data_IF_462776604643
#
_entry.id   IF_462776604643
#
_cell.length_a   1.000
_cell.length_b   1.000
_cell.length_c   1.000
_cell.angle_alpha   90.00
_cell.angle_beta   90.00
_cell.angle_gamma   90.00
#
_symmetry.space_group_name_H-M   'P 1'
#
loop_
_entity.id
_entity.type
_entity.pdbx_description
1 polymer ?
#
# COMPACT_ATOMS: atom_id res chain seq x y z
N UNK A 1 1.17 6.70 -18.41
CA UNK A 1 0.05 6.25 -17.56
C UNK A 1 -0.48 7.33 -16.21
N UNK A 2 -0.73 7.92 -16.04
CA UNK A 2 -1.23 8.66 -14.71
C UNK A 2 -1.61 7.76 -13.87
N UNK A 3 -1.42 7.43 -12.14
CA UNK A 3 -1.59 7.04 -11.34
C UNK A 3 -2.17 7.92 -10.24
N UNK A 4 -3.08 7.91 -9.77
CA UNK A 4 -3.48 8.51 -8.25
C UNK A 4 -3.34 7.85 -7.02
N UNK A 5 -2.73 8.86 -6.18
CA UNK A 5 -2.71 8.26 -4.84
C UNK A 5 -3.66 7.80 -3.89
N UNK A 6 -3.81 6.90 -3.45
CA UNK A 6 -4.85 6.49 -2.35
C UNK A 6 -4.56 7.47 -1.60
N UNK A 7 -3.95 8.27 -0.67
CA UNK A 7 -3.28 8.84 -0.06
C UNK A 7 -4.33 10.52 -0.21
N UNK A 8 -4.99 10.35 -1.15
CA UNK A 8 -5.78 11.38 -1.83
C UNK A 8 -7.15 11.60 -1.51
N UNK A 9 -7.79 10.09 -0.38
CA UNK A 9 -8.52 9.93 0.47
C UNK A 9 -9.03 9.91 1.60
N UNK A 10 -9.62 10.85 2.33
CA UNK A 10 -9.54 10.54 3.82
C UNK A 10 -10.40 9.39 4.34
N UNK A 11 -9.90 7.91 4.05
CA UNK A 11 -10.27 6.77 4.95
C UNK A 11 -9.54 6.12 5.10
N UNK A 12 -9.63 5.45 6.51
CA UNK A 12 -8.35 4.28 7.16
C UNK A 12 -8.14 2.98 6.53
N UNK A 13 -9.11 2.64 5.75
CA UNK A 13 -9.60 1.43 5.28
C UNK A 13 -9.13 1.33 3.21
N UNK A 14 -8.28 0.74 3.09
CA UNK A 14 -7.70 0.91 1.87
C UNK A 14 -9.12 0.34 0.42
N UNK A 15 -10.02 -0.86 1.33
CA UNK A 15 -10.87 -1.57 0.35
C UNK A 15 -11.67 0.01 0.13
N UNK A 16 -12.44 0.80 1.03
CA UNK A 16 -13.06 1.57 0.72
C UNK A 16 -12.01 3.16 -0.10
N UNK A 17 -11.25 2.82 0.41
CA UNK A 17 -10.16 3.81 -0.52
C UNK A 17 -10.52 3.27 -2.52
N UNK A 18 -10.42 1.91 -2.57
CA UNK A 18 -10.09 1.71 -4.13
C UNK A 18 -11.32 1.80 -4.73
N UNK A 19 -12.53 0.95 -3.12
CA UNK A 19 -14.28 1.11 -4.21
C UNK A 19 -14.89 2.93 -4.02
N UNK A 20 -14.38 3.58 -3.66
CA UNK A 20 -14.42 5.59 -4.36
C UNK A 20 -14.11 5.31 -5.88
N UNK A 21 -12.47 5.09 -5.94
CA UNK A 21 -11.99 5.34 -6.86
C UNK A 21 -12.72 4.65 -8.04
N UNK A 22 -13.17 3.06 -7.87
CA UNK A 22 -13.75 2.25 -8.70
C UNK A 22 -15.53 3.30 -9.37
N UNK A 23 -16.26 3.73 -8.48
CA UNK A 23 -17.18 4.93 -8.65
C UNK A 23 -16.96 5.59 -9.43
N UNK A 24 -15.92 6.01 -9.38
CA UNK A 24 -15.25 7.21 -10.31
C UNK A 24 -14.76 6.82 -11.51
N UNK A 25 -14.57 5.35 -12.02
CA UNK A 25 -13.92 5.02 -12.85
C UNK A 25 -12.31 5.12 -12.42
N UNK A 26 -11.87 5.32 -12.08
CA UNK A 26 -10.13 5.66 -11.69
C UNK A 26 -9.59 3.97 -11.46
N UNK A 27 -8.97 3.73 -12.30
CA UNK A 27 -8.58 2.25 -12.07
C UNK A 27 -6.95 2.34 -12.23
N UNK A 28 -6.12 3.18 -12.02
CA UNK A 28 -4.78 3.18 -11.99
C UNK A 28 -4.42 3.97 -10.59
N UNK A 29 -3.74 3.21 -9.57
CA UNK A 29 -4.07 4.03 -7.94
C UNK A 29 -2.19 3.66 -7.96
N UNK A 30 -1.74 4.29 -6.98
CA UNK A 30 -0.63 3.97 -6.42
C UNK A 30 -0.91 3.82 -4.62
N UNK A 31 -0.58 2.65 -3.82
CA UNK A 31 -1.02 2.55 -2.72
C UNK A 31 0.02 3.42 -2.51
N UNK A 32 -0.40 3.85 -1.25
CA UNK A 32 0.07 4.99 -0.05
C UNK A 32 -0.15 4.91 1.20
N UNK A 33 0.22 5.96 2.19
CA UNK A 33 -0.26 5.61 3.27
C UNK A 33 -1.32 6.74 3.47
N UNK A 34 -1.63 6.53 4.91
CA UNK A 34 -2.93 7.46 5.27
C UNK A 34 -3.98 6.01 5.72
N UNK A 35 -3.91 4.94 5.25
CA UNK A 35 -4.92 3.91 5.66
C UNK A 35 -4.19 3.19 6.46
N UNK A 36 -5.32 2.53 7.35
CA UNK A 36 -4.24 1.31 8.73
C UNK A 36 -4.59 0.32 8.27
N UNK A 37 -3.64 -0.61 9.23
CA UNK A 37 -3.74 -2.57 8.81
C UNK A 37 -4.93 -2.57 9.33
N UNK A 38 -5.89 -4.00 9.14
CA UNK A 38 -6.88 -4.89 9.35
C UNK A 38 -6.18 -6.22 9.22
N UNK A 39 -6.59 -7.44 9.98
CA UNK A 39 -6.57 -8.26 9.91
C UNK A 39 -6.80 -8.90 8.56
N UNK A 40 -5.90 -9.64 7.35
CA UNK A 40 -6.00 -10.23 6.41
C UNK A 40 -6.09 -9.71 5.31
N UNK A 41 -5.35 -8.40 5.70
CA UNK A 41 -5.05 -7.19 4.30
C UNK A 41 -4.60 -7.51 3.33
N UNK A 42 -3.82 -8.37 3.06
CA UNK A 42 -3.33 -8.48 2.07
C UNK A 42 -3.84 -9.17 1.27
N UNK A 43 -4.85 -10.95 1.95
CA UNK A 43 -5.64 -11.46 0.96
C UNK A 43 -6.82 -10.63 0.42
N UNK A 44 -7.40 -9.71 1.42
CA UNK A 44 -8.47 -8.60 0.88
C UNK A 44 -8.24 -8.26 -0.08
N UNK A 45 -7.05 -7.46 -0.17
CA UNK A 45 -6.70 -6.61 -0.85
C UNK A 45 -6.03 -7.21 -2.22
N UNK A 46 -5.63 -8.53 -2.54
CA UNK A 46 -5.20 -8.98 -3.23
C UNK A 46 -6.77 -10.03 -4.58
N UNK A 47 -7.34 -10.25 -3.66
CA UNK A 47 -8.96 -10.21 -4.02
C UNK A 47 -9.47 -9.07 -4.59
N UNK A 48 -9.58 -8.17 -3.77
CA UNK A 48 -10.29 -6.98 -4.55
C UNK A 48 -10.28 -6.24 -5.97
N UNK A 49 -8.69 -6.82 -5.69
CA UNK A 49 -7.80 -5.85 -7.08
C UNK A 49 -7.46 -6.74 -8.11
N UNK A 50 -8.05 -8.11 -8.21
CA UNK A 50 -8.20 -9.40 -9.29
C UNK A 50 -9.29 -8.95 -9.49
N UNK A 51 -10.69 -8.82 -8.84
CA UNK A 51 -11.98 -8.48 -9.23
C UNK A 51 -12.32 -7.64 -9.97
N UNK A 52 -11.73 -6.63 -9.66
CA UNK A 52 -11.67 -5.14 -9.99
C UNK A 52 -10.97 -4.63 -11.22
N UNK A 53 -10.28 -5.43 -11.89
CA UNK A 53 -8.80 -4.74 -12.70
C UNK A 53 -8.29 -3.39 -12.36
N UNK A 54 -7.39 -3.39 -11.71
CA UNK A 54 -7.07 -2.40 -11.26
C UNK A 54 -5.55 -2.23 -11.17
N UNK A 55 -4.64 -1.44 -11.62
CA UNK A 55 -3.70 -1.30 -11.81
C UNK A 55 -2.68 -0.61 -10.90
N UNK A 56 -2.05 -1.12 -10.21
CA UNK A 56 -1.65 -0.82 -8.86
C UNK A 56 -0.02 -0.34 -8.98
N UNK A 57 0.45 0.75 -8.11
CA UNK A 57 1.82 0.79 -7.76
C UNK A 57 2.05 0.91 -6.22
N UNK A 58 2.96 0.71 -5.38
CA UNK A 58 3.12 0.66 -4.03
C UNK A 58 4.13 1.64 -3.73
N UNK A 59 3.85 2.38 -3.05
CA UNK A 59 4.60 3.55 -2.58
C UNK A 59 5.08 2.33 -1.36
N UNK A 60 6.41 3.72 -0.87
CA UNK A 60 7.30 2.81 0.44
C UNK A 60 6.30 2.63 1.27
N UNK A 61 5.62 3.79 1.69
CA UNK A 61 4.45 3.58 3.36
C UNK A 61 3.09 2.18 2.71
N UNK A 62 3.22 1.91 2.30
CA UNK A 62 2.39 0.91 1.74
C UNK A 62 3.07 -0.74 1.68
N UNK A 63 2.67 -1.61 2.72
CA UNK A 63 1.68 -1.89 3.32
C UNK A 63 1.11 -0.91 4.29
N UNK A 64 0.42 -0.60 5.73
CA UNK A 64 0.19 0.13 6.15
C UNK A 64 1.34 -0.83 7.43
N UNK A 65 1.87 -0.40 8.22
CA UNK A 65 2.41 -1.22 9.62
C UNK A 65 1.88 -1.41 10.35
N UNK A 66 2.06 -2.42 11.54
CA UNK A 66 1.00 -2.62 12.61
C UNK A 66 1.14 -1.37 13.62
N UNK A 67 2.20 -0.95 13.68
CA UNK A 67 2.46 0.63 14.40
C UNK A 67 3.12 1.33 13.66
N UNK A 68 2.71 3.07 13.68
CA UNK A 68 3.00 3.73 12.98
C UNK A 68 4.50 4.20 13.47
N UNK A 69 5.22 4.27 12.48
CA UNK A 69 7.03 4.88 12.60
C UNK A 69 6.91 5.36 11.49
N UNK A 70 8.83 6.38 11.17
CA UNK A 70 8.97 6.71 10.29
C UNK A 70 10.16 6.01 9.83
N UNK A 71 9.50 5.33 8.49
CA UNK A 71 11.06 4.94 7.56
C UNK A 71 11.92 5.39 7.78
N UNK A 72 13.09 4.76 7.66
CA UNK A 72 14.32 5.29 8.13
C UNK A 72 15.30 4.65 7.87
N UNK A 73 15.64 3.73 6.77
CA UNK A 73 16.90 2.54 6.32
C UNK A 73 18.20 2.67 7.08
N UNK A 74 18.40 4.71 6.83
CA UNK A 74 19.89 4.99 6.97
C UNK A 74 20.02 5.64 8.57
N UNK A 75 19.01 4.93 9.86
CA UNK A 75 19.03 5.20 11.04
C UNK A 75 20.41 4.70 11.92
N UNK A 76 20.78 5.42 12.77
CA UNK A 76 21.61 5.22 13.26
C UNK A 76 20.90 4.42 14.62
N UNK A 77 19.49 4.70 14.65
CA UNK A 77 18.84 3.89 16.05
C UNK A 77 18.90 2.33 15.46
N UNK A 78 19.13 1.11 15.47
CA UNK A 78 19.76 0.16 15.20
C UNK A 78 17.68 -1.14 14.66
N UNK A 79 17.37 -0.45 16.03
CA UNK A 79 15.95 -0.96 15.68
C UNK A 79 14.82 -0.50 14.45
N UNK A 80 15.29 1.47 14.32
CA UNK A 80 14.84 1.77 13.15
C UNK A 80 14.75 1.49 12.08
N UNK A 81 15.82 1.11 11.98
CA UNK A 81 16.54 0.98 10.76
C UNK A 81 16.03 -0.61 10.37
N UNK A 82 16.44 -1.85 11.30
CA UNK A 82 15.86 -3.14 11.24
C UNK A 82 14.35 -3.35 10.77
N UNK A 83 13.83 -2.08 11.83
CA UNK A 83 12.02 -2.04 11.13
C UNK A 83 12.07 -1.57 9.86
N UNK A 84 12.87 -0.61 9.36
CA UNK A 84 12.28 0.03 8.09
C UNK A 84 12.86 -0.71 7.07
N UNK A 85 13.85 -1.96 7.21
CA UNK A 85 14.42 -2.68 6.03
C UNK A 85 13.17 -4.07 5.69
N UNK A 86 13.00 -4.51 6.96
CA UNK A 86 11.69 -5.21 7.08
C UNK A 86 10.37 -4.83 6.52
N UNK A 87 9.79 -3.67 6.73
CA UNK A 87 8.75 -2.68 5.89
C UNK A 87 8.56 -2.78 4.47
N UNK A 88 10.33 -2.22 3.98
CA UNK A 88 10.31 -2.29 2.74
C UNK A 88 10.37 -3.84 1.92
N UNK A 89 11.06 -5.08 2.67
CA UNK A 89 10.98 -6.07 2.32
C UNK A 89 9.07 -6.50 2.19
N UNK A 90 8.37 -6.29 3.29
CA UNK A 90 6.98 -6.71 3.25
C UNK A 90 6.38 -5.90 2.02
N UNK A 91 6.75 -4.51 1.60
CA UNK A 91 6.11 -4.10 0.24
C UNK A 91 6.79 -4.41 -0.74
N UNK A 92 7.72 -5.10 -0.94
CA UNK A 92 8.59 -5.86 -2.15
C UNK A 92 7.33 -6.81 -2.70
N UNK A 93 7.39 -7.77 -1.42
CA UNK A 93 6.24 -9.08 -1.36
C UNK A 93 5.23 -8.97 -2.11
N UNK A 94 4.35 -7.63 -1.35
CA UNK A 94 2.97 -7.44 -1.87
C UNK A 94 3.25 -7.03 -3.29
N UNK A 95 4.10 -6.31 -3.99
CA UNK A 95 3.93 -5.96 -5.13
C UNK A 95 4.10 -6.84 -6.03
N UNK A 96 4.85 -8.06 -5.51
CA UNK A 96 5.00 -9.28 -6.69
C UNK A 96 3.24 -9.82 -6.49
N UNK A 97 2.78 -9.88 -5.41
CA UNK A 97 1.30 -10.64 -5.19
C UNK A 97 -0.03 -9.79 -6.06
N UNK A 98 0.38 -8.49 -6.06
CA UNK A 98 -0.53 -7.20 -6.98
C UNK A 98 -0.49 -7.11 -8.18
N UNK A 99 0.77 -7.91 -9.07
CA UNK A 99 1.36 -7.59 -10.29
C UNK A 99 1.91 -6.18 -10.72
N UNK A 100 2.35 -6.06 -9.59
CA UNK A 100 2.96 -4.22 -9.86
C UNK A 100 4.45 -4.67 -9.97
N UNK A 101 4.17 -4.06 -11.30
CA UNK A 101 5.65 -3.91 -11.88
C UNK A 101 6.62 -2.99 -11.58
N UNK A 102 6.36 -1.87 -10.42
CA UNK A 102 7.25 -1.07 -10.36
C UNK A 102 6.53 -0.56 -8.68
N UNK A 103 7.70 -0.01 -7.79
CA UNK A 103 7.58 0.10 -6.23
C UNK A 103 8.14 1.63 -6.13
#
# INVERSE_FOLDING_TARGET
MIYISSSCIKNENIIDVLSFFKEKNFYNVELSGGTKNFPNLKDKLCKFLNENDFNVRLHNYFPPPEEDFVVNIASLDKKISEKSINHCFKAIELSKKVNSEKF
#
